data_IF_129146048423
#
_entry.id   IF_129146048423
#
_cell.length_a   1.000
_cell.length_b   1.000
_cell.length_c   1.000
_cell.angle_alpha   90.00
_cell.angle_beta   90.00
_cell.angle_gamma   90.00
#
_symmetry.space_group_name_H-M   'P 1'
#
loop_
_entity.id
_entity.type
_entity.pdbx_description
1 polymer ?
#
# COMPACT_ATOMS: atom_id res chain seq x y z
N UNK A 1 -15.27 -4.89 13.44
CA UNK A 1 -13.63 -4.13 13.64
C UNK A 1 -12.95 -5.23 14.08
N UNK A 2 -11.50 -5.25 13.41
CA UNK A 2 -10.68 -5.93 13.40
C UNK A 2 -9.37 -4.90 13.50
N UNK A 3 -8.40 -4.98 14.23
CA UNK A 3 -6.90 -4.70 14.62
C UNK A 3 -5.70 -5.47 14.67
N UNK A 4 -4.84 -5.20 14.01
CA UNK A 4 -3.49 -5.75 14.34
C UNK A 4 -2.55 -4.41 14.58
N UNK A 5 -1.88 -4.52 15.55
CA UNK A 5 -0.78 -3.69 15.43
C UNK A 5 0.27 -4.15 15.47
N UNK A 6 0.99 -5.51 15.31
CA UNK A 6 2.43 -6.16 14.96
C UNK A 6 3.29 -6.11 16.20
N UNK A 7 2.66 -5.91 17.38
CA UNK A 7 3.43 -5.67 18.67
C UNK A 7 3.34 -7.15 19.43
N UNK A 8 2.82 -8.36 19.01
CA UNK A 8 2.86 -9.40 19.48
C UNK A 8 4.24 -10.19 19.05
N UNK A 9 4.73 -11.23 19.71
CA UNK A 9 5.50 -12.06 18.81
C UNK A 9 5.53 -13.36 17.65
N UNK A 10 3.84 -12.65 17.62
CA UNK A 10 3.36 -13.92 16.17
C UNK A 10 2.41 -12.83 15.58
N UNK A 11 1.63 -13.19 14.37
CA UNK A 11 0.82 -12.57 13.86
C UNK A 11 -0.32 -13.50 13.94
N UNK A 12 -1.40 -12.41 13.84
CA UNK A 12 -2.80 -12.88 14.70
C UNK A 12 -3.35 -14.31 13.54
N UNK A 13 -3.80 -15.07 13.99
CA UNK A 13 -4.15 -16.38 13.39
C UNK A 13 -4.68 -16.24 12.56
N UNK A 14 -5.68 -15.19 12.38
CA UNK A 14 -6.60 -14.61 11.36
C UNK A 14 -6.13 -14.94 10.40
N UNK A 15 -4.55 -14.20 10.10
CA UNK A 15 -3.66 -13.91 8.92
C UNK A 15 -3.24 -15.11 8.43
N UNK A 16 -3.74 -15.31 6.92
CA UNK A 16 -2.56 -16.46 6.32
C UNK A 16 -1.75 -15.93 5.26
N UNK A 17 -0.34 -16.28 5.21
CA UNK A 17 0.38 -15.80 4.43
C UNK A 17 1.06 -16.39 3.37
N UNK A 18 0.52 -16.02 1.86
CA UNK A 18 0.63 -16.90 0.58
C UNK A 18 2.02 -16.41 0.44
N UNK A 19 3.03 -17.43 -0.04
CA UNK A 19 3.96 -17.57 -0.12
C UNK A 19 5.10 -17.24 0.23
N UNK A 20 4.84 -17.89 1.40
CA UNK A 20 5.73 -17.92 2.75
C UNK A 20 7.59 -17.73 2.64
N UNK A 21 8.02 -16.36 2.93
CA UNK A 21 9.52 -16.42 3.14
C UNK A 21 9.94 -16.23 4.32
N UNK A 22 10.16 -16.98 4.91
CA UNK A 22 10.13 -16.81 6.67
C UNK A 22 11.26 -15.81 6.93
N UNK A 23 12.55 -16.19 6.01
CA UNK A 23 13.90 -15.23 6.20
C UNK A 23 13.42 -13.41 5.90
N UNK A 24 11.81 -13.34 4.87
CA UNK A 24 11.99 -11.76 4.82
C UNK A 24 11.22 -11.26 5.56
N UNK A 25 10.68 -12.31 6.89
CA UNK A 25 9.79 -11.03 7.97
C UNK A 25 10.19 -10.99 8.94
N UNK A 26 9.82 -10.47 10.14
CA UNK A 26 10.04 -10.23 11.10
C UNK A 26 9.67 -9.37 11.98
N UNK A 27 8.77 -9.47 13.28
CA UNK A 27 8.27 -8.99 14.11
C UNK A 27 9.74 -7.32 14.93
N UNK A 28 9.72 -6.66 14.54
CA UNK A 28 10.49 -5.46 14.94
C UNK A 28 10.34 -5.67 16.77
N UNK A 29 11.31 -5.11 17.42
CA UNK A 29 11.19 -4.93 18.70
C UNK A 29 10.56 -3.54 19.11
N UNK A 30 10.44 -2.78 18.00
CA UNK A 30 9.38 -1.50 17.97
C UNK A 30 8.17 -1.62 18.21
N UNK A 31 7.39 -2.70 17.56
CA UNK A 31 5.99 -3.14 17.48
C UNK A 31 5.49 -2.81 16.12
N UNK A 32 6.34 -3.54 15.08
CA UNK A 32 6.14 -3.57 13.66
C UNK A 32 6.05 -5.07 12.73
N UNK A 33 5.22 -5.02 11.76
CA UNK A 33 6.04 -6.32 11.04
C UNK A 33 6.85 -6.07 9.95
N UNK A 34 8.73 -6.01 9.97
CA UNK A 34 9.24 -6.43 8.61
C UNK A 34 9.17 -7.43 7.87
N UNK A 35 9.20 -6.51 6.55
CA UNK A 35 9.28 -7.60 5.09
C UNK A 35 9.98 -6.69 4.23
N UNK A 36 10.84 -7.72 4.02
CA UNK A 36 12.10 -7.54 2.69
C UNK A 36 11.17 -7.86 1.31
N UNK A 37 11.49 -7.08 0.50
CA UNK A 37 11.04 -7.97 -1.07
C UNK A 37 12.26 -7.82 -1.57
N UNK A 38 12.65 -8.87 -2.38
CA UNK A 38 13.17 -9.37 -3.19
C UNK A 38 13.29 -9.70 -4.68
N UNK A 39 13.97 -9.83 -5.56
CA UNK A 39 14.00 -10.34 -6.62
C UNK A 39 12.87 -10.02 -7.70
N UNK A 40 12.03 -11.05 -8.14
CA UNK A 40 10.84 -10.47 -9.20
C UNK A 40 9.82 -11.13 -8.49
N UNK A 41 9.74 -11.42 -7.59
CA UNK A 41 8.48 -12.35 -6.62
C UNK A 41 7.38 -11.36 -6.04
N UNK A 42 7.53 -9.93 -5.35
CA UNK A 42 6.88 -9.32 -4.84
C UNK A 42 6.49 -8.35 -5.30
N UNK A 43 5.61 -8.40 -6.80
CA UNK A 43 4.89 -7.27 -7.34
C UNK A 43 3.06 -8.11 -7.26
N UNK A 44 2.02 -7.16 -6.66
CA UNK A 44 0.91 -7.05 -6.92
C UNK A 44 0.03 -8.15 -7.65
N UNK A 45 0.62 -8.20 -9.00
CA UNK A 45 -0.11 -9.05 -10.11
C UNK A 45 0.64 -10.16 -10.34
N UNK A 46 1.64 -10.98 -9.37
CA UNK A 46 2.06 -12.10 -9.42
C UNK A 46 1.30 -13.23 -8.48
N UNK A 47 0.17 -13.93 -9.33
CA UNK A 47 0.21 -15.29 -8.34
C UNK A 47 1.00 -15.63 -7.77
N UNK A 48 1.97 -15.26 -7.53
CA UNK A 48 3.07 -15.96 -7.02
C UNK A 48 3.43 -15.08 -5.70
N UNK A 49 3.53 -13.87 -5.30
CA UNK A 49 3.97 -12.98 -4.38
C UNK A 49 3.99 -13.54 -3.53
N UNK A 50 5.47 -13.62 -3.05
CA UNK A 50 6.10 -13.75 -1.89
C UNK A 50 5.43 -12.84 -0.41
N UNK A 51 5.39 -13.32 0.51
CA UNK A 51 4.82 -12.67 1.47
C UNK A 51 3.61 -11.96 1.38
N UNK A 52 2.68 -12.42 0.73
CA UNK A 52 1.14 -11.64 0.99
C UNK A 52 0.63 -12.01 2.02
N UNK A 53 -0.51 -11.05 2.68
CA UNK A 53 -0.96 -11.08 4.02
C UNK A 53 -2.27 -11.18 3.72
N UNK A 54 -3.05 -12.29 4.10
CA UNK A 54 -4.67 -12.53 3.55
C UNK A 54 -5.37 -12.57 4.50
N UNK A 55 -6.50 -11.95 5.41
CA UNK A 55 -6.91 -11.84 6.23
C UNK A 55 -8.27 -12.85 6.35
N UNK A 56 -8.00 -13.72 6.96
CA UNK A 56 -9.25 -14.79 7.13
C UNK A 56 -10.61 -14.44 7.83
N UNK A 57 -10.97 -13.18 7.28
CA UNK A 57 -11.85 -12.77 8.31
C UNK A 57 -13.19 -11.98 7.32
N UNK A 58 -14.39 -12.05 7.96
CA UNK A 58 -15.60 -11.85 6.75
C UNK A 58 -15.69 -10.07 6.95
N UNK A 59 -15.35 -9.39 5.54
CA UNK A 59 -16.08 -7.90 5.83
C UNK A 59 -17.02 -7.96 6.16
N UNK A 60 -17.09 -6.76 7.00
CA UNK A 60 -18.78 -5.95 7.24
C UNK A 60 -19.45 -5.84 6.18
N UNK A 61 -20.40 -5.87 6.60
CA UNK A 61 -21.55 -5.54 5.20
C UNK A 61 -22.00 -4.60 4.69
N UNK A 62 -21.46 -3.33 5.54
CA UNK A 62 -22.04 -1.91 4.88
C UNK A 62 -20.59 -1.47 4.58
N UNK A 63 -20.58 -0.24 5.02
CA UNK A 63 -19.56 0.97 4.45
C UNK A 63 -18.23 0.42 5.60
N UNK A 64 -16.90 0.78 5.21
CA UNK A 64 -15.65 0.46 5.82
C UNK A 64 -14.48 0.89 5.08
N UNK A 65 -13.46 0.76 5.85
CA UNK A 65 -12.08 1.35 5.71
C UNK A 65 -11.25 0.41 5.92
N UNK A 66 -10.49 -0.43 4.86
CA UNK A 66 -9.29 -0.86 5.48
C UNK A 66 -8.52 0.55 5.47
N UNK A 67 -7.32 0.12 6.55
CA UNK A 67 -6.85 1.02 7.27
C UNK A 67 -5.30 0.44 7.47
N UNK A 68 -3.98 0.99 6.49
CA UNK A 68 -2.81 0.35 6.94
C UNK A 68 -1.79 1.62 7.22
N UNK A 69 -1.62 1.48 8.37
CA UNK A 69 -0.33 2.42 9.21
C UNK A 69 0.97 1.72 8.31
N UNK A 70 2.05 2.48 7.77
CA UNK A 70 3.17 1.62 6.71
C UNK A 70 4.59 2.58 6.93
N UNK A 71 5.43 2.21 7.05
CA UNK A 71 6.77 3.15 6.31
C UNK A 71 7.75 1.99 5.56
N UNK A 72 8.18 2.80 4.86
CA UNK A 72 9.01 2.58 4.00
C UNK A 72 10.44 3.62 3.57
N UNK A 73 11.35 2.27 4.01
CA UNK A 73 12.67 3.08 3.52
C UNK A 73 12.79 2.95 1.74
N UNK A 74 13.16 4.55 1.51
CA UNK A 74 13.51 4.35 -0.21
C UNK A 74 15.27 3.88 -0.67
N UNK A 75 14.84 2.68 -1.11
CA UNK A 75 16.00 2.13 -1.33
C UNK A 75 16.51 2.05 -3.15
N UNK A 76 15.53 1.42 -3.43
CA UNK A 76 15.27 1.32 -4.84
C UNK A 76 14.28 2.13 -6.10
N UNK A 77 13.89 2.83 -4.89
CA UNK A 77 12.93 3.63 -5.69
C UNK A 77 11.51 2.92 -6.50
N UNK A 78 11.65 2.10 -6.42
CA UNK A 78 10.65 1.44 -6.96
C UNK A 78 9.52 0.16 -6.11
N UNK A 79 9.74 0.71 -4.68
CA UNK A 79 9.07 0.69 -3.34
C UNK A 79 7.13 0.26 -3.99
N UNK A 80 6.98 -0.29 -3.05
CA UNK A 80 5.54 -0.33 -3.73
C UNK A 80 4.57 -1.31 -2.47
N UNK A 81 3.15 -0.66 -1.74
CA UNK A 81 2.11 -1.45 -0.89
C UNK A 81 0.80 -1.33 -1.67
N UNK A 82 0.85 -2.31 -1.87
CA UNK A 82 -0.91 -2.79 -1.51
C UNK A 82 -1.32 -2.97 -0.86
N UNK A 83 -2.70 -2.38 -0.67
CA UNK A 83 -3.95 -2.65 0.43
C UNK A 83 -5.09 -2.85 -0.31
N UNK A 84 -5.52 -4.08 -0.14
CA UNK A 84 -6.74 -4.72 -1.40
C UNK A 84 -7.63 -5.72 -0.20
N UNK A 85 -8.86 -5.72 -1.15
CA UNK A 85 -9.75 -7.21 -1.22
C UNK A 85 -9.37 -8.02 -2.51
N UNK A 86 -8.94 -8.75 -1.87
CA UNK A 86 -8.27 -9.87 -2.71
C UNK A 86 -8.86 -11.27 -2.88
N UNK A 87 -9.09 -11.65 -4.01
CA UNK A 87 -9.27 -13.13 -4.27
C UNK A 87 -8.34 -13.91 -4.99
N UNK A 88 -8.16 -13.26 -5.66
CA UNK A 88 -6.19 -13.75 -6.53
C UNK A 88 -5.76 -12.26 -7.48
N UNK A 89 -4.70 -13.08 -8.31
CA UNK A 89 -3.90 -11.83 -8.99
C UNK A 89 -4.64 -11.12 -9.57
N UNK A 90 -5.31 -11.87 -9.77
CA UNK A 90 -6.19 -11.29 -11.58
C UNK A 90 -7.48 -11.09 -11.36
N UNK A 91 -7.88 -11.23 -9.72
CA UNK A 91 -9.66 -10.41 -9.31
C UNK A 91 -9.04 -9.96 -7.96
N UNK A 92 -8.82 -8.55 -7.90
CA UNK A 92 -8.51 -7.87 -6.77
C UNK A 92 -8.87 -6.19 -6.73
N UNK A 93 -9.49 -5.84 -6.03
CA UNK A 93 -9.45 -4.08 -5.85
C UNK A 93 -8.49 -3.40 -4.83
N UNK A 94 -7.74 -2.47 -5.27
CA UNK A 94 -7.01 -2.78 -4.11
C UNK A 94 -6.60 -0.20 -3.68
N UNK A 95 -5.93 0.00 -2.75
CA UNK A 95 -5.21 0.58 -2.65
C UNK A 95 -3.71 0.63 -3.05
N UNK A 96 -2.65 1.12 -3.87
CA UNK A 96 -1.68 1.08 -4.22
C UNK A 96 -1.34 2.46 -4.23
N UNK A 97 -0.05 2.41 -3.49
CA UNK A 97 1.09 3.33 -3.44
C UNK A 97 2.20 2.54 -4.07
N UNK A 98 2.78 3.25 -4.89
CA UNK A 98 4.38 3.26 -5.58
C UNK A 98 5.32 4.14 -5.72
N UNK A 99 6.58 3.65 -6.13
CA UNK A 99 7.89 5.14 -6.05
C UNK A 99 8.62 4.52 -7.88
N UNK A 100 8.60 5.65 -8.25
CA UNK A 100 8.98 5.77 -9.38
C UNK A 100 10.49 6.53 -9.73
N UNK A 101 11.40 6.16 -10.03
CA UNK A 101 12.50 7.13 -10.47
C UNK A 101 12.05 8.04 -11.79
N UNK A 102 12.46 9.38 -11.55
CA UNK A 102 12.09 10.33 -12.53
C UNK A 102 13.92 10.97 -12.89
N UNK A 103 14.32 11.00 -14.08
CA UNK A 103 15.44 11.77 -14.81
C UNK A 103 15.89 12.60 -13.09
N UNK A 104 15.18 13.51 -13.08
CA UNK A 104 15.49 14.76 -11.86
C UNK A 104 15.03 13.98 -10.75
N UNK A 105 14.64 12.66 -9.98
CA UNK A 105 14.07 13.13 -8.84
C UNK A 105 13.26 11.59 -8.65
N UNK A 106 12.31 11.83 -7.80
CA UNK A 106 11.47 10.07 -7.32
C UNK A 106 9.88 10.65 -7.37
N UNK A 107 9.43 10.20 -8.46
CA UNK A 107 7.73 10.37 -7.81
C UNK A 107 7.07 9.07 -6.97
N UNK A 108 5.83 9.75 -6.72
CA UNK A 108 4.96 9.24 -5.29
C UNK A 108 3.92 8.79 -5.90
N UNK A 109 3.65 7.68 -6.25
CA UNK A 109 2.16 7.35 -7.00
C UNK A 109 1.04 6.75 -6.05
N UNK A 110 0.09 7.30 -6.11
CA UNK A 110 -1.19 6.61 -5.64
C UNK A 110 -2.07 6.54 -6.63
N UNK A 111 -2.55 4.80 -6.60
CA UNK A 111 -3.76 4.37 -7.24
C UNK A 111 -5.22 3.87 -6.83
N UNK A 112 -6.12 3.91 -6.94
CA UNK A 112 -7.38 2.73 -6.97
C UNK A 112 -7.16 2.04 -8.15
N UNK A 113 -6.75 1.15 -7.59
CA UNK A 113 -6.74 -0.30 -9.37
C UNK A 113 -7.73 -0.97 -9.01
N UNK A 114 -8.06 -1.77 -9.65
CA UNK A 114 -9.48 -2.93 -9.93
C UNK A 114 -8.49 -3.78 -11.27
N UNK A 115 -8.44 -5.01 -10.82
CA UNK A 115 -8.12 -5.97 -11.91
C UNK A 115 -9.22 -7.50 -11.80
N UNK A 116 -9.89 -7.11 -13.03
CA UNK A 116 -10.47 -8.36 -13.23
C UNK A 116 -10.17 -9.25 -14.45
N UNK A 117 -11.09 -10.58 -14.59
CA UNK A 117 -11.25 -11.36 -15.98
C UNK A 117 -10.72 -12.56 -15.18
N UNK A 118 -10.26 -13.25 -16.79
CA UNK A 118 -9.57 -14.58 -16.63
C UNK A 118 -8.27 -14.32 -15.93
N UNK A 119 -7.59 -15.54 -15.84
CA UNK A 119 -5.99 -15.26 -15.14
C UNK A 119 -5.23 -15.11 -16.47
N UNK A 120 -5.22 -15.56 -17.75
CA UNK A 120 -4.60 -15.14 -19.00
C UNK A 120 -4.69 -13.59 -19.47
N UNK A 121 -5.41 -13.19 -19.31
CA UNK A 121 -6.18 -11.58 -19.52
C UNK A 121 -7.05 -10.93 -18.92
N UNK A 122 -6.62 -10.49 -17.68
CA UNK A 122 -6.76 -9.55 -16.61
C UNK A 122 -6.81 -8.19 -17.31
N UNK A 123 -8.50 -7.77 -17.29
CA UNK A 123 -8.40 -6.34 -17.10
C UNK A 123 -8.01 -5.51 -16.08
N UNK A 124 -7.28 -4.62 -16.32
CA UNK A 124 -6.96 -3.28 -15.15
C UNK A 124 -7.17 -2.41 -15.65
N UNK A 125 -8.30 -1.64 -14.66
CA UNK A 125 -8.67 -0.37 -14.73
C UNK A 125 -8.27 0.35 -13.08
N UNK A 126 -7.65 1.88 -13.43
CA UNK A 126 -6.87 2.30 -12.58
C UNK A 126 -7.18 4.01 -12.55
N UNK A 127 -7.17 4.67 -11.17
CA UNK A 127 -6.93 6.05 -11.10
C UNK A 127 -5.98 6.40 -10.52
N UNK A 128 -5.18 7.04 -11.50
CA UNK A 128 -3.66 7.22 -10.76
C UNK A 128 -3.18 8.33 -10.62
N UNK A 129 -2.53 8.57 -9.86
CA UNK A 129 -2.07 9.86 -9.29
C UNK A 129 -0.80 9.93 -8.95
N UNK A 130 0.12 10.91 -9.78
CA UNK A 130 1.42 11.34 -9.04
C UNK A 130 1.13 12.50 -8.29
N UNK A 131 1.80 12.30 -6.76
CA UNK A 131 1.39 12.88 -5.61
C UNK A 131 2.66 14.06 -5.80
N UNK A 132 3.98 13.75 -6.11
CA UNK A 132 4.80 14.51 -6.17
C UNK A 132 4.86 15.52 -7.93
N UNK A 133 3.71 15.18 -8.36
CA UNK A 133 3.74 16.43 -9.51
C UNK A 133 2.53 16.63 -9.96
N UNK A 134 1.91 16.79 -8.64
CA UNK A 134 0.19 17.25 -8.35
C UNK A 134 0.06 17.72 -7.00
N UNK A 135 -0.56 16.97 -6.47
CA UNK A 135 -1.60 17.61 -5.02
C UNK A 135 -0.67 18.23 -4.19
N UNK A 136 0.44 17.27 -3.85
CA UNK A 136 1.62 17.72 -2.86
C UNK A 136 2.85 18.74 -2.94
N UNK A 137 3.25 18.50 -4.46
CA UNK A 137 3.98 19.13 -5.12
C UNK A 137 4.33 19.01 -6.90
N UNK A 138 4.12 20.43 -6.89
CA UNK A 138 4.08 20.64 -8.46
C UNK A 138 4.95 19.93 -9.44
N UNK A 139 5.99 19.36 -8.90
CA UNK A 139 7.17 18.62 -9.47
C UNK A 139 8.26 18.54 -8.74
N UNK A 140 9.30 17.10 -9.55
CA UNK A 140 10.42 16.82 -8.94
C UNK A 140 11.47 17.23 -9.28
N UNK A 141 11.06 18.19 -10.63
CA UNK A 141 12.22 18.54 -11.86
C UNK A 141 12.84 20.11 -11.11
N UNK A 142 11.89 20.71 -10.53
CA UNK A 142 12.70 22.16 -9.91
C UNK A 142 13.81 22.43 -8.31
N UNK A 143 14.30 23.03 -8.15
CA UNK A 143 15.17 23.03 -7.25
C UNK A 143 14.16 22.64 -5.52
N UNK A 144 13.26 23.39 -5.81
CA UNK A 144 12.31 23.71 -4.17
C UNK A 144 11.71 22.09 -4.79
N UNK A 145 11.07 21.71 -5.66
CA UNK A 145 10.29 20.73 -5.87
C UNK A 145 10.91 19.36 -5.47
N UNK A 146 12.19 19.44 -5.97
CA UNK A 146 12.99 18.51 -5.55
C UNK A 146 13.03 18.29 -4.13
N UNK A 147 14.10 19.58 -3.58
CA UNK A 147 13.97 19.46 -2.35
C UNK A 147 12.93 18.99 -1.17
N UNK A 148 11.43 19.45 -1.52
CA UNK A 148 10.58 19.06 -0.84
C UNK A 148 9.50 17.94 -1.08
N UNK A 149 10.48 17.24 -2.44
CA UNK A 149 9.96 15.81 -2.53
C UNK A 149 10.41 14.82 -1.77
N UNK A 150 11.51 15.17 -1.80
CA UNK A 150 12.50 14.70 -1.03
C UNK A 150 12.71 14.44 0.57
N UNK A 151 11.96 15.52 1.03
CA UNK A 151 11.51 15.56 2.65
C UNK A 151 10.71 15.09 2.81
N UNK A 152 10.06 14.70 1.48
CA UNK A 152 8.20 14.04 1.96
C UNK A 152 8.58 12.34 2.04
N UNK A 153 9.49 12.24 0.95
CA UNK A 153 9.92 10.26 0.84
C UNK A 153 10.64 9.62 2.30
N UNK A 154 11.69 10.96 2.91
CA UNK A 154 12.19 10.76 4.10
C UNK A 154 11.25 10.72 5.16
N UNK A 155 9.99 11.36 5.00
CA UNK A 155 9.43 11.50 6.00
C UNK A 155 9.00 9.84 5.95
N UNK A 156 8.14 9.68 4.51
CA UNK A 156 7.91 8.22 4.54
C UNK A 156 8.46 7.20 4.69
N UNK A 157 9.75 7.57 5.32
CA UNK A 157 10.68 5.89 5.72
C UNK A 157 10.83 6.51 7.25
N UNK A 158 10.78 7.43 7.75
CA UNK A 158 11.16 7.55 9.49
C UNK A 158 9.93 7.63 9.88
N UNK A 159 8.62 8.28 9.83
CA UNK A 159 7.20 8.63 10.41
C UNK A 159 6.37 7.68 9.96
N UNK A 160 6.34 7.56 8.56
CA UNK A 160 5.56 6.64 7.65
C UNK A 160 4.25 7.08 7.20
N UNK A 161 2.85 6.54 6.08
CA UNK A 161 2.32 7.07 6.07
C UNK A 161 0.79 6.08 6.63
N UNK A 162 -0.37 6.20 5.83
CA UNK A 162 -1.62 5.70 6.03
C UNK A 162 -2.23 5.40 5.03
N UNK A 163 -2.48 4.59 4.35
CA UNK A 163 -2.91 4.12 3.32
C UNK A 163 -4.16 3.57 3.21
N UNK A 164 -5.45 3.72 3.53
CA UNK A 164 -6.90 3.56 3.17
C UNK A 164 -7.51 3.14 2.09
N UNK A 165 -8.08 2.38 2.27
CA UNK A 165 -8.93 1.47 0.94
C UNK A 165 -10.92 1.88 1.37
N UNK A 166 -11.22 2.83 1.17
CA UNK A 166 -12.78 3.57 1.76
C UNK A 166 -14.07 2.83 0.35
N UNK A 167 -14.61 2.00 1.50
CA UNK A 167 -16.20 1.96 0.68
C UNK A 167 -17.14 2.72 1.16
N UNK A 168 -18.04 3.40 0.30
CA UNK A 168 -19.27 4.08 0.84
C UNK A 168 -20.33 3.39 -0.20
N UNK A 169 -21.21 2.83 0.21
CA UNK A 169 -22.35 2.16 -0.25
C UNK A 169 -21.84 1.66 -1.04
N UNK A 170 -21.50 2.19 -2.76
CA UNK A 170 -20.95 0.80 -4.12
C UNK A 170 -19.70 2.05 -4.51
N UNK A 171 -19.44 2.99 -3.63
CA UNK A 171 -18.16 3.87 -4.19
C UNK A 171 -17.03 3.39 -3.16
N UNK A 172 -15.59 2.81 -3.98
CA UNK A 172 -14.66 2.85 -3.43
C UNK A 172 -13.63 3.65 -3.84
N UNK A 173 -12.68 4.34 -2.78
CA UNK A 173 -11.65 5.59 -3.16
C UNK A 173 -10.91 4.48 -2.47
N UNK A 174 -9.18 5.25 -3.25
CA UNK A 174 -7.93 5.03 -2.86
C UNK A 174 -7.33 6.65 -1.97
N UNK A 175 -7.17 6.17 -0.43
CA UNK A 175 -6.10 7.66 0.12
C UNK A 175 -4.60 7.32 0.60
N UNK A 176 -4.16 7.97 0.75
CA UNK A 176 -2.88 7.82 1.24
C UNK A 176 -2.53 9.29 2.12
N UNK A 177 -2.55 9.29 3.34
CA UNK A 177 -2.28 10.31 4.23
C UNK A 177 -1.09 10.31 5.44
N UNK A 178 -0.07 11.16 5.23
CA UNK A 178 0.93 11.48 5.92
C UNK A 178 0.86 12.53 7.01
N UNK A 179 2.07 12.89 7.98
CA UNK A 179 2.37 14.07 8.86
C UNK A 179 3.78 14.24 8.51
N UNK A 180 3.77 15.62 8.07
CA UNK A 180 4.90 16.44 7.85
C UNK A 180 5.62 16.87 9.65
N UNK A 181 7.01 16.19 9.65
CA UNK A 181 7.62 16.58 11.01
C UNK A 181 7.47 18.44 11.17
N UNK A 182 7.84 18.99 12.20
CA UNK A 182 7.57 20.14 12.44
C UNK A 182 6.35 20.98 12.69
N UNK A 183 5.74 22.05 11.60
CA UNK A 183 4.54 22.40 11.87
C UNK A 183 3.07 21.55 11.81
N UNK A 184 3.17 20.44 11.80
CA UNK A 184 2.18 19.74 11.62
C UNK A 184 0.97 19.99 10.19
N UNK A 185 1.98 19.95 9.41
CA UNK A 185 0.98 19.81 7.84
C UNK A 185 0.76 18.06 7.63
N UNK A 186 -0.55 18.23 7.60
CA UNK A 186 -0.70 16.89 7.24
C UNK A 186 -0.95 16.88 5.44
N UNK A 187 -0.49 16.04 4.73
CA UNK A 187 -0.70 15.61 3.40
C UNK A 187 -1.75 14.63 3.33
N UNK A 188 -2.56 14.69 2.62
CA UNK A 188 -3.98 13.97 2.08
C UNK A 188 -3.94 14.10 1.23
N UNK A 189 -4.49 12.78 0.21
CA UNK A 189 -4.81 12.63 -1.23
C UNK A 189 -5.74 11.55 -0.85
N UNK A 190 -7.22 12.03 -1.79
CA UNK A 190 -8.03 10.81 -2.32
C UNK A 190 -7.97 11.13 -3.79
N UNK A 191 -8.32 9.30 -4.15
CA UNK A 191 -8.65 9.08 -5.77
C UNK A 191 -10.15 9.35 -6.04
N UNK A 192 -9.99 9.79 -7.25
CA UNK A 192 -11.46 9.64 -7.61
C UNK A 192 -12.25 8.11 -7.60
N UNK A 193 -13.30 7.86 -7.56
CA UNK A 193 -14.47 6.24 -7.32
C UNK A 193 -13.98 5.39 -8.09
N UNK A 194 -14.10 4.09 -7.83
CA UNK A 194 -14.33 2.92 -8.78
C UNK A 194 -16.00 2.87 -8.38
N UNK A 195 -16.98 2.77 -8.96
CA UNK A 195 -18.36 1.82 -8.38
C UNK A 195 -18.17 0.88 -8.77
N UNK A 196 -18.73 -0.05 -7.06
CA UNK A 196 -18.70 -1.66 -7.28
C UNK A 196 -19.52 -2.13 -6.82
N UNK A 197 -20.26 -2.53 -7.76
CA UNK A 197 -21.36 -3.65 -7.07
C UNK A 197 -21.50 -3.92 -6.05
N UNK A 198 -20.75 -5.38 -5.94
CA UNK A 198 -20.20 -6.26 -4.75
C UNK A 198 -18.94 -6.66 -4.30
N UNK A 199 -18.43 -5.99 -4.48
CA UNK A 199 -16.98 -6.14 -3.81
C UNK A 199 -16.47 -7.78 -3.18
N UNK A 200 -15.63 -8.39 -3.81
CA UNK A 200 -15.65 -9.92 -3.32
C UNK A 200 -13.72 -9.90 -2.74
N UNK A 201 -13.73 -10.77 -2.21
CA UNK A 201 -11.84 -11.03 -1.80
C UNK A 201 -11.76 -10.31 -0.46
N UNK A 202 -11.20 -11.22 0.66
CA UNK A 202 -10.59 -10.99 1.97
C UNK A 202 -9.65 -9.98 2.02
N UNK A 203 -9.45 -9.22 3.20
CA UNK A 203 -8.40 -8.22 3.05
C UNK A 203 -7.06 -8.85 3.22
N UNK A 204 -6.42 -7.50 2.52
CA UNK A 204 -5.21 -8.10 1.88
C UNK A 204 -4.25 -6.67 1.62
N UNK A 205 -2.78 -7.51 2.60
CA UNK A 205 -1.92 -6.15 2.57
C UNK A 205 -0.34 -7.38 1.81
N UNK A 206 0.48 -6.20 0.89
CA UNK A 206 1.45 -6.20 0.14
C UNK A 206 2.40 -5.74 0.23
N UNK A 207 3.88 -5.64 1.01
CA UNK A 207 4.84 -4.75 0.58
C UNK A 207 5.69 -5.53 -0.54
N UNK A 208 6.13 -4.68 -1.34
CA UNK A 208 7.05 -5.38 -2.90
C UNK A 208 7.73 -4.36 -3.49
N UNK A 209 7.90 -4.52 -4.74
CA UNK A 209 8.99 -3.77 -5.34
C UNK A 209 8.66 -3.88 -7.10
N UNK A 210 8.94 -3.00 -7.94
CA UNK A 210 8.53 -3.26 -9.48
C UNK A 210 9.78 -4.04 -9.96
N UNK A 211 9.72 -5.45 -10.98
CA UNK A 211 10.51 -5.87 -11.52
C UNK A 211 12.12 -5.26 -11.92
N UNK A 212 12.31 -3.67 -12.17
CA UNK A 212 13.33 -2.53 -12.13
C UNK A 212 13.67 -2.71 -10.81
N UNK A 213 13.40 -3.03 -9.69
CA UNK A 213 14.23 -3.07 -8.48
C UNK A 213 15.31 -3.89 -8.33
N UNK A 214 15.86 -4.69 -9.46
CA UNK A 214 16.63 -5.98 -9.25
C UNK A 214 18.03 -5.21 -9.50
N UNK A 215 19.48 -5.80 -9.02
CA UNK A 215 19.35 -6.58 -7.74
C UNK A 215 18.64 -6.05 -6.30
N UNK A 216 18.35 -5.04 -6.00
CA UNK A 216 17.58 -4.57 -4.77
C UNK A 216 16.81 -5.01 -4.02
N UNK A 217 16.99 -4.54 -2.81
CA UNK A 217 16.02 -5.06 -1.76
C UNK A 217 15.07 -4.00 -1.36
N UNK A 218 14.32 -3.68 -0.85
CA UNK A 218 13.38 -3.35 -0.47
C UNK A 218 12.63 -3.28 0.71
N UNK A 219 12.56 -2.47 1.55
CA UNK A 219 12.16 -2.71 2.95
C UNK A 219 10.98 -1.93 3.93
N UNK A 220 9.91 -2.95 3.96
CA UNK A 220 8.95 -2.52 4.57
C UNK A 220 8.43 -2.60 5.88
N UNK A 221 7.93 -1.18 6.69
CA UNK A 221 6.94 -2.09 8.46
C UNK A 221 5.89 -1.44 8.27
N UNK A 222 5.23 -2.72 8.92
CA UNK A 222 3.52 -2.57 8.83
C UNK A 222 3.57 -2.29 10.08
N UNK A 223 3.38 -0.73 10.56
CA UNK A 223 2.60 -0.52 12.18
C UNK A 223 1.07 -0.92 12.31
N UNK A 224 0.35 -1.24 11.70
CA UNK A 224 -1.20 -1.30 12.24
C UNK A 224 -1.70 -1.52 10.73
N UNK A 225 -2.55 -2.84 10.69
CA UNK A 225 -3.54 -2.75 9.88
C UNK A 225 -5.26 -2.31 10.92
N UNK A 226 -6.31 -2.24 10.10
CA UNK A 226 -7.48 -2.24 11.04
C UNK A 226 -8.70 -2.68 9.73
N UNK A 227 -9.59 -2.87 9.83
CA UNK A 227 -10.97 -2.80 9.33
C UNK A 227 -11.58 -1.84 10.63
N UNK A 228 -12.48 -0.79 9.73
CA UNK A 228 -12.97 0.23 10.59
C UNK A 228 -14.32 0.58 9.88
N UNK A 229 -15.37 0.29 10.89
CA UNK A 229 -16.37 1.03 10.19
C UNK A 229 -16.97 2.43 11.02
N UNK A 230 -16.77 3.38 9.52
CA UNK A 230 -17.39 4.62 9.52
C UNK A 230 -18.22 5.34 10.93
N UNK A 231 -18.10 6.00 11.71
CA UNK A 231 -19.61 6.47 12.40
C UNK A 231 -20.31 7.44 12.06
N UNK A 232 -21.81 6.65 11.88
CA UNK A 232 -22.75 7.89 11.05
C UNK A 232 -23.04 8.81 11.82
#
# INVERSE_FOLDING_TARGET
>A
MFEETFDGPALNAAWRVDSPVEELTAFTPQGALFVAALGKAPYFTNPEATNRFVLDRPLPKGDFDLVLDFRVNVQTRREGVMLSLFEAAHEQIGARMWLEPKGCGTLLNLSLVRISGAEDDPETTSFDTNLLGGPWVDGVCNAAGRERGDAILETLGRDGAQLRLKRRGREITASLEMQMPGEGEALSYTTQSITVLRPSGAASLLGGHGHKALPGESHFEFDRFAIEVPQQ
#
